data_IF_792588834538
#
_entry.id   IF_792588834538
#
_cell.length_a   1.000
_cell.length_b   1.000
_cell.length_c   1.000
_cell.angle_alpha   90.00
_cell.angle_beta   90.00
_cell.angle_gamma   90.00
#
_symmetry.space_group_name_H-M   'P 1'
#
loop_
_entity.id
_entity.type
_entity.pdbx_description
1 polymer ?
#
# COMPACT_ATOMS: atom_id res chain seq x y z
N UNK A 1 4.31 1.16 19.19
CA UNK A 1 4.55 1.68 18.13
C UNK A 1 3.93 2.87 17.27
N UNK A 2 4.34 3.71 18.03
CA UNK A 2 3.25 5.12 17.93
C UNK A 2 4.06 5.88 16.91
N UNK A 3 5.29 4.99 16.21
CA UNK A 3 6.28 6.10 15.10
C UNK A 3 5.75 5.70 14.17
N UNK A 4 4.69 4.65 13.50
CA UNK A 4 4.55 4.57 12.08
C UNK A 4 2.84 5.63 11.84
N UNK A 5 2.70 5.87 10.60
CA UNK A 5 1.77 6.35 10.04
C UNK A 5 1.29 5.56 8.91
N UNK A 6 0.20 5.49 8.80
CA UNK A 6 0.00 4.74 7.86
C UNK A 6 -0.91 4.99 6.96
N UNK A 7 -0.96 5.31 5.60
CA UNK A 7 -1.80 5.85 4.41
C UNK A 7 -2.31 4.89 3.38
N UNK A 8 -3.38 4.51 3.56
CA UNK A 8 -4.31 3.99 2.43
C UNK A 8 -5.18 4.62 1.46
N UNK A 9 -4.55 4.10 0.78
CA UNK A 9 -4.94 4.64 -1.03
C UNK A 9 -6.29 4.16 -1.22
N UNK A 10 -7.46 4.50 -1.24
CA UNK A 10 -8.88 4.01 -1.16
C UNK A 10 -8.74 4.77 -2.91
N UNK A 11 -7.92 4.34 -3.71
CA UNK A 11 -8.10 4.66 -4.95
C UNK A 11 -9.16 4.46 -6.10
N UNK A 12 -9.08 5.28 -6.74
CA UNK A 12 -9.84 5.34 -8.31
C UNK A 12 -11.33 5.07 -8.93
N UNK A 13 -11.94 5.55 -9.75
CA UNK A 13 -13.36 5.30 -10.49
C UNK A 13 -13.81 4.27 -9.95
N UNK A 14 -12.90 3.14 -9.99
CA UNK A 14 -13.09 1.64 -9.86
C UNK A 14 -13.82 1.07 -11.03
N UNK A 15 -13.33 1.37 -12.20
CA UNK A 15 -13.94 1.78 -13.66
C UNK A 15 -14.51 -0.14 -13.37
N UNK A 16 -13.20 -1.11 -13.41
CA UNK A 16 -13.16 -2.63 -13.04
C UNK A 16 -14.20 -3.58 -12.96
N UNK A 17 -14.44 -2.76 -11.85
CA UNK A 17 -15.64 -3.39 -10.72
C UNK A 17 -16.53 -2.88 -11.12
N UNK A 18 -17.15 -1.98 -12.43
CA UNK A 18 -18.78 -2.06 -12.37
C UNK A 18 -19.28 -3.07 -12.45
N UNK A 19 -20.50 -3.54 -12.56
CA UNK A 19 -21.22 -2.04 -11.86
C UNK A 19 -21.65 -1.45 -9.98
N UNK A 20 -20.15 -2.93 -9.27
CA UNK A 20 -20.54 -2.73 -8.03
C UNK A 20 -19.94 -1.75 -7.56
N UNK A 21 -19.00 -0.38 -8.10
CA UNK A 21 -18.65 0.94 -7.92
C UNK A 21 -19.53 2.29 -8.38
N UNK A 22 -20.55 1.76 -9.04
CA UNK A 22 -21.24 2.63 -9.33
C UNK A 22 -22.11 3.42 -8.25
N UNK A 23 -21.86 3.11 -7.14
CA UNK A 23 -22.46 4.08 -5.89
C UNK A 23 -21.57 3.85 -4.98
N UNK A 24 -20.55 3.59 -5.16
CA UNK A 24 -19.79 3.54 -4.00
C UNK A 24 -18.36 3.58 -3.95
N UNK A 25 -17.28 3.91 -3.36
CA UNK A 25 -15.83 3.90 -3.64
C UNK A 25 -15.47 2.25 -3.72
N UNK A 26 -14.42 2.13 -4.56
CA UNK A 26 -13.78 0.75 -4.73
C UNK A 26 -13.28 0.18 -3.43
N UNK A 27 -13.19 0.86 -2.85
CA UNK A 27 -12.39 0.14 -1.04
C UNK A 27 -14.00 -0.09 -0.44
N UNK A 28 -14.92 0.23 -0.38
CA UNK A 28 -16.65 0.10 -0.06
C UNK A 28 -16.87 -0.80 -0.69
N UNK A 29 -16.35 -1.95 -1.15
CA UNK A 29 -17.04 -2.98 -1.78
C UNK A 29 -16.93 -3.74 -1.07
N UNK A 30 -18.45 -4.67 -0.63
CA UNK A 30 -18.81 -5.47 0.26
C UNK A 30 -17.48 -6.76 -0.29
N UNK A 31 -17.49 -7.56 0.67
CA UNK A 31 -16.34 -8.58 0.21
C UNK A 31 -16.67 -9.68 1.51
N UNK A 32 -17.52 -10.91 1.08
CA UNK A 32 -17.94 -12.41 1.83
C UNK A 32 -18.65 -12.02 2.79
N UNK A 33 -19.40 -11.14 2.60
CA UNK A 33 -20.75 -10.90 2.91
C UNK A 33 -21.00 -10.35 4.39
N UNK A 34 -19.72 -10.04 4.83
CA UNK A 34 -19.36 -9.38 6.05
C UNK A 34 -18.59 -7.68 6.25
N UNK A 35 -17.82 -8.37 5.22
CA UNK A 35 -16.73 -6.97 5.10
C UNK A 35 -16.34 -6.45 3.85
N UNK A 36 -15.75 -5.28 4.12
CA UNK A 36 -15.46 -4.79 2.22
C UNK A 36 -14.02 -4.53 2.62
N UNK A 37 -13.72 -4.66 1.04
CA UNK A 37 -12.64 -4.64 0.69
C UNK A 37 -11.09 -3.75 1.63
N UNK A 38 -11.45 -2.82 2.06
CA UNK A 38 -11.02 -1.66 2.86
C UNK A 38 -10.19 -2.22 4.71
N UNK A 39 -11.12 -3.34 4.46
CA UNK A 39 -10.54 -4.11 6.02
C UNK A 39 -10.23 -4.70 5.77
N UNK A 40 -9.44 -5.63 4.68
CA UNK A 40 -8.02 -6.33 4.98
C UNK A 40 -6.81 -5.26 4.86
N UNK A 41 -6.54 -4.13 4.43
CA UNK A 41 -5.43 -2.79 5.03
C UNK A 41 -5.47 -2.96 6.37
N UNK A 42 -6.73 -2.59 7.06
CA UNK A 42 -6.67 -2.04 7.94
C UNK A 42 -6.71 -3.01 9.49
N UNK A 43 -7.51 -4.37 8.74
CA UNK A 43 -6.88 -5.18 9.94
C UNK A 43 -5.73 -5.79 9.98
N UNK A 44 -4.62 -5.97 8.75
CA UNK A 44 -3.34 -6.11 8.65
C UNK A 44 -2.84 -5.13 9.47
N UNK A 45 -2.58 -4.05 9.60
CA UNK A 45 -2.17 -2.49 10.57
C UNK A 45 -2.51 -2.91 11.75
N UNK A 46 -3.78 -3.29 12.09
CA UNK A 46 -4.21 -3.16 14.28
C UNK A 46 -3.60 -4.39 13.93
N UNK A 47 -3.65 -5.90 13.34
CA UNK A 47 -2.71 -7.23 13.74
C UNK A 47 -1.48 -6.76 13.84
N UNK A 48 -0.75 -5.82 13.05
CA UNK A 48 0.68 -5.66 13.32
C UNK A 48 0.85 -4.63 14.44
N UNK A 49 0.19 -4.07 15.06
CA UNK A 49 -0.24 -3.00 15.66
C UNK A 49 0.49 -1.70 15.85
N UNK A 50 -0.17 -1.38 14.57
CA UNK A 50 -0.38 0.23 13.73
C UNK A 50 -1.63 0.60 14.24
N UNK A 51 -2.07 1.50 14.58
CA UNK A 51 -3.43 2.23 15.04
C UNK A 51 -3.19 3.34 14.99
N UNK A 52 -2.53 3.99 14.21
CA UNK A 52 -3.06 5.82 13.50
C UNK A 52 -2.64 5.26 11.77
N UNK A 53 -4.00 5.71 11.01
CA UNK A 53 -4.24 5.12 10.16
C UNK A 53 -5.23 6.46 9.23
N UNK A 54 -4.62 7.35 8.26
CA UNK A 54 -5.72 8.11 7.04
C UNK A 54 -5.75 6.92 6.07
N UNK A 55 -7.09 7.08 5.57
CA UNK A 55 -8.04 6.28 4.30
C UNK A 55 -7.88 7.69 3.17
N UNK A 56 -7.29 7.61 2.24
CA UNK A 56 -7.42 8.74 1.01
C UNK A 56 -8.16 8.22 0.12
N UNK A 57 -9.45 9.21 -0.10
CA UNK A 57 -10.49 8.39 -0.63
C UNK A 57 -11.35 9.85 -1.67
N UNK A 58 -11.74 9.70 -2.67
CA UNK A 58 -11.62 11.19 -3.90
C UNK A 58 -13.10 10.75 -4.22
N UNK A 59 -13.83 9.68 -4.60
CA UNK A 59 -15.14 9.39 -5.15
C UNK A 59 -16.12 8.58 -4.22
N UNK A 60 -17.45 8.54 -4.31
CA UNK A 60 -18.17 7.65 -3.84
C UNK A 60 -18.17 7.60 -2.56
N UNK A 61 -17.63 8.51 -1.42
CA UNK A 61 -17.40 8.11 -0.03
C UNK A 61 -18.15 7.60 1.21
N UNK A 62 -19.26 8.55 0.95
CA UNK A 62 -20.36 8.43 2.13
C UNK A 62 -20.54 6.51 2.89
N UNK A 63 -20.50 5.64 2.04
CA UNK A 63 -20.44 4.67 2.71
C UNK A 63 -19.41 4.28 3.32
N UNK A 64 -17.97 4.91 2.67
CA UNK A 64 -17.27 4.30 3.17
C UNK A 64 -16.75 5.14 4.80
N UNK A 65 -16.95 6.67 4.82
CA UNK A 65 -17.82 7.19 5.87
C UNK A 65 -18.00 6.83 7.00
N UNK A 66 -19.54 5.68 6.75
CA UNK A 66 -20.58 5.10 7.58
C UNK A 66 -19.53 3.94 8.24
N UNK A 67 -19.14 3.41 7.68
CA UNK A 67 -18.53 2.20 7.81
C UNK A 67 -17.15 2.41 8.77
N UNK A 68 -16.08 2.87 8.36
CA UNK A 68 -14.72 3.20 9.36
C UNK A 68 -15.33 3.86 10.31
N UNK A 69 -16.30 4.87 10.39
CA UNK A 69 -17.03 5.73 11.70
C UNK A 69 -17.29 4.82 13.07
N UNK A 70 -18.41 3.63 11.89
CA UNK A 70 -18.80 2.35 13.18
C UNK A 70 -17.99 0.99 13.61
N UNK A 71 -17.21 0.93 12.97
CA UNK A 71 -16.65 -0.05 12.62
C UNK A 71 -15.01 -0.40 13.94
N UNK A 72 -14.15 1.09 12.94
CA UNK A 72 -13.29 1.68 13.84
C UNK A 72 -13.39 2.16 14.96
N UNK A 73 -13.64 2.03 16.15
CA UNK A 73 -13.52 3.60 17.31
C UNK A 73 -12.66 2.76 18.12
N UNK A 74 -11.34 3.27 18.24
CA UNK A 74 -10.20 3.47 19.40
C UNK A 74 -10.54 4.11 20.49
N UNK A 75 -9.85 3.43 21.28
CA UNK A 75 -10.00 4.02 23.39
C UNK A 75 -9.27 5.59 22.95
N UNK A 76 -9.88 6.60 23.43
CA UNK A 76 -9.15 7.35 23.68
C UNK A 76 -7.57 8.11 24.20
N UNK A 77 -7.32 7.11 24.63
CA UNK A 77 -6.02 6.90 25.71
C UNK A 77 -5.14 6.81 24.90
N UNK A 78 -5.52 5.51 23.77
CA UNK A 78 -3.94 5.33 23.15
C UNK A 78 -3.59 5.74 22.05
N UNK A 79 -4.23 6.71 21.51
CA UNK A 79 -4.06 8.07 20.18
C UNK A 79 -3.95 7.47 18.95
N UNK A 80 -4.83 6.32 19.24
CA UNK A 80 -4.62 5.29 17.89
C UNK A 80 -6.27 5.90 17.10
N UNK A 81 -6.77 5.98 15.91
CA UNK A 81 -7.25 6.38 14.85
C UNK A 81 -7.40 6.13 13.45
N UNK A 82 -8.75 5.49 13.02
CA UNK A 82 -9.02 5.40 11.52
C UNK A 82 -9.39 6.43 10.98
N UNK A 83 -9.08 7.34 10.20
CA UNK A 83 -9.66 8.76 9.74
C UNK A 83 -9.69 8.53 8.15
N UNK A 84 -10.38 9.22 7.45
CA UNK A 84 -10.48 9.39 6.14
C UNK A 84 -10.39 11.07 5.62
N UNK A 85 -9.23 10.86 4.55
CA UNK A 85 -9.23 12.24 3.93
C UNK A 85 -9.32 12.08 2.57
N UNK A 86 -11.05 13.15 2.50
CA UNK A 86 -11.18 12.90 1.43
C UNK A 86 -10.45 14.05 0.14
N UNK A 87 -10.52 14.21 -1.00
CA UNK A 87 -9.85 15.31 -2.14
C UNK A 87 -11.14 15.76 -1.52
N UNK A 88 -10.07 17.43 -1.18
CA UNK A 88 -11.23 18.44 -1.02
C UNK A 88 -10.61 19.63 -2.13
N UNK A 89 -11.11 20.54 -2.46
CA UNK A 89 -11.02 21.71 -3.09
C UNK A 89 -10.38 22.97 -1.98
N UNK A 90 -8.92 23.49 -2.35
CA UNK A 90 -8.39 24.41 -1.64
C UNK A 90 -8.62 25.26 -2.40
N UNK A 91 -8.08 26.44 -1.41
CA UNK A 91 -8.20 27.72 -2.59
C UNK A 91 -6.81 27.99 -3.11
N UNK A 92 -5.81 27.00 -2.57
CA UNK A 92 -4.82 26.84 -3.68
C UNK A 92 -4.78 25.60 -4.84
N UNK A 93 -5.64 24.68 -4.81
CA UNK A 93 -5.71 23.54 -4.93
C UNK A 93 -6.90 23.27 -5.90
N UNK A 94 -7.96 23.99 -6.82
CA UNK A 94 -9.08 23.55 -7.17
C UNK A 94 -9.65 22.04 -7.57
N UNK A 95 -8.24 21.12 -7.79
CA UNK A 95 -8.22 19.71 -8.27
C UNK A 95 -8.14 18.88 -7.60
N UNK A 96 -9.25 17.60 -8.07
CA UNK A 96 -8.96 16.19 -7.54
C UNK A 96 -7.44 15.71 -7.54
N UNK A 97 -7.10 14.88 -6.75
CA UNK A 97 -6.08 13.88 -7.07
C UNK A 97 -5.37 13.16 -8.10
N UNK A 98 -4.46 14.10 -8.57
CA UNK A 98 -4.05 13.52 -10.02
C UNK A 98 -3.41 12.17 -10.41
N UNK A 99 -3.04 11.74 -9.05
CA UNK A 99 -2.44 9.81 -9.08
C UNK A 99 -2.56 9.83 -7.41
N UNK A 100 -1.90 9.07 -7.16
CA UNK A 100 -1.58 8.38 -5.54
C UNK A 100 -0.90 8.95 -5.29
N UNK A 101 0.45 9.72 -5.73
CA UNK A 101 0.99 10.10 -5.33
C UNK A 101 1.32 11.76 -4.81
N UNK A 102 -0.08 12.50 -6.10
CA UNK A 102 -0.60 13.53 -5.37
C UNK A 102 -1.44 13.23 -4.31
N UNK A 103 -2.35 12.80 -3.93
CA UNK A 103 -2.98 11.97 -3.09
C UNK A 103 -2.54 12.09 -1.34
N UNK A 104 -0.99 11.74 -1.38
CA UNK A 104 0.25 11.42 -0.35
C UNK A 104 0.37 13.17 0.01
N UNK A 105 1.25 13.92 -1.94
CA UNK A 105 1.25 15.11 -1.31
C UNK A 105 0.32 16.52 -0.99
N UNK A 106 -0.84 16.45 -1.17
CA UNK A 106 -1.87 17.28 -1.06
C UNK A 106 -2.28 17.24 0.48
N UNK A 107 -1.71 15.87 0.73
CA UNK A 107 -1.96 15.67 2.73
C UNK A 107 -0.63 15.22 3.49
N UNK A 108 1.06 15.94 3.13
CA UNK A 108 1.91 15.57 3.60
C UNK A 108 2.05 17.07 5.18
N UNK A 109 0.72 17.53 5.04
CA UNK A 109 0.44 18.41 6.44
C UNK A 109 -0.37 17.18 7.98
N UNK A 110 -0.66 16.19 7.39
CA UNK A 110 -1.73 14.98 7.92
C UNK A 110 -0.64 14.19 8.66
N UNK A 111 0.91 14.48 7.72
CA UNK A 111 2.28 13.48 8.29
C UNK A 111 3.42 13.88 9.18
N UNK A 112 3.30 15.43 9.10
CA UNK A 112 4.24 16.13 9.94
C UNK A 112 3.97 16.04 11.47
N UNK A 113 3.45 14.83 11.99
CA UNK A 113 2.75 14.88 13.29
C UNK A 113 4.18 14.40 14.33
N UNK A 114 4.21 14.79 15.57
CA UNK A 114 5.44 14.57 16.12
C UNK A 114 5.13 13.40 16.52
N UNK A 115 6.44 12.90 16.91
CA UNK A 115 7.07 11.73 17.13
C UNK A 115 6.76 10.31 15.96
N UNK A 116 5.97 10.41 14.46
CA UNK A 116 6.13 9.78 13.61
C UNK A 116 7.78 9.94 12.90
N UNK A 117 7.92 8.95 12.98
CA UNK A 117 9.44 8.50 11.70
C UNK A 117 9.57 7.79 10.67
N UNK A 118 7.79 6.82 9.96
CA UNK A 118 7.99 5.79 9.20
C UNK A 118 6.45 6.37 8.80
N UNK A 119 6.50 6.11 7.65
CA UNK A 119 5.27 6.23 6.81
C UNK A 119 4.66 5.17 5.63
N UNK A 120 3.93 4.24 6.13
CA UNK A 120 3.61 2.86 5.41
C UNK A 120 2.46 3.53 4.34
N UNK A 121 2.68 3.21 3.58
CA UNK A 121 1.77 3.31 1.91
C UNK A 121 1.10 1.99 1.48
N UNK A 122 -0.46 1.70 1.57
CA UNK A 122 -0.81 0.74 1.49
C UNK A 122 -1.91 0.67 0.90
N UNK A 123 -1.97 0.03 -0.60
CA UNK A 123 -3.58 0.35 -1.04
C UNK A 123 -4.72 -0.58 -0.39
N UNK A 124 -5.67 0.06 -0.79
CA UNK A 124 -7.40 -0.40 -0.35
C UNK A 124 -7.97 -1.19 -1.14
N UNK A 125 -7.29 -1.87 -2.21
CA UNK A 125 -8.22 -2.89 -2.69
C UNK A 125 -7.49 -3.92 -3.39
N UNK A 126 -6.31 -4.61 -2.28
CA UNK A 126 -5.86 -6.09 -2.14
C UNK A 126 -6.50 -7.00 -1.33
N UNK A 127 -6.72 -8.12 -1.56
CA UNK A 127 -6.79 -9.38 -0.78
C UNK A 127 -5.72 -10.20 -0.35
N UNK A 128 -5.22 -9.86 0.87
CA UNK A 128 -3.82 -10.60 1.79
C UNK A 128 -3.92 -9.97 3.08
N UNK A 129 -3.09 -11.29 3.66
CA UNK A 129 -2.31 -11.09 5.02
C UNK A 129 -0.89 -10.97 5.24
N UNK A 130 -0.18 -9.93 6.04
CA UNK A 130 0.96 -9.56 6.09
C UNK A 130 1.05 -8.79 7.40
N UNK A 131 2.28 -9.33 8.11
CA UNK A 131 2.49 -8.38 9.56
C UNK A 131 3.56 -7.38 8.67
N UNK A 132 3.74 -6.06 9.20
CA UNK A 132 4.07 -5.23 9.05
C UNK A 132 5.38 -4.74 9.53
N UNK A 133 5.33 -5.31 10.93
CA UNK A 133 6.62 -5.42 11.96
C UNK A 133 7.63 -6.34 10.50
N UNK A 134 7.63 -7.29 10.20
CA UNK A 134 8.69 -7.71 9.83
C UNK A 134 9.43 -6.56 8.18
N UNK A 135 8.56 -6.07 7.95
CA UNK A 135 8.70 -5.12 6.86
C UNK A 135 9.83 -3.66 7.58
N UNK A 136 9.31 -3.49 8.84
CA UNK A 136 9.53 -2.23 9.26
C UNK A 136 10.86 -2.93 10.12
N UNK A 137 11.11 -4.02 10.40
CA UNK A 137 12.79 -4.76 10.72
C UNK A 137 13.51 -5.00 9.64
N UNK A 138 12.86 -4.75 8.11
CA UNK A 138 13.95 -5.17 7.49
C UNK A 138 14.69 -3.57 6.62
N UNK A 139 13.73 -3.00 6.97
CA UNK A 139 13.79 -1.41 6.43
C UNK A 139 15.04 -0.59 7.32
N UNK A 140 14.42 -0.99 8.82
CA UNK A 140 15.89 -0.76 9.66
C UNK A 140 17.25 -1.53 9.98
N UNK A 141 17.21 -2.77 9.47
CA UNK A 141 18.13 -3.43 9.10
C UNK A 141 19.03 -3.03 7.83
N UNK A 142 18.66 -2.59 7.06
CA UNK A 142 19.33 -1.99 5.76
C UNK A 142 19.23 -0.62 6.25
N UNK A 143 18.90 0.03 6.80
CA UNK A 143 19.03 1.12 6.81
C UNK A 143 18.75 2.40 5.36
N UNK A 144 17.39 1.58 5.42
CA UNK A 144 16.84 2.03 3.53
C UNK A 144 15.96 3.41 4.03
N UNK A 145 16.16 4.08 3.19
CA UNK A 145 14.87 5.17 2.88
C UNK A 145 14.07 4.66 2.03
N UNK A 146 13.24 3.71 1.65
CA UNK A 146 12.07 3.77 0.94
C UNK A 146 12.41 2.14 1.17
N UNK A 147 11.46 1.09 1.38
CA UNK A 147 10.99 -0.89 0.90
C UNK A 147 9.87 -0.78 0.48
N UNK A 148 10.03 -1.92 -0.16
CA UNK A 148 8.93 -1.69 -1.14
C UNK A 148 8.68 -3.92 -1.10
N UNK A 149 7.22 -3.44 -0.60
CA UNK A 149 7.00 -5.65 -0.47
C UNK A 149 7.01 -5.95 -1.77
N UNK A 150 7.30 -6.94 -2.50
CA UNK A 150 7.44 -7.88 -3.79
C UNK A 150 7.14 -9.29 -3.87
N UNK A 151 6.41 -9.75 -4.26
CA UNK A 151 5.78 -11.03 -4.44
C UNK A 151 6.33 -11.85 -5.77
N UNK A 152 7.17 -13.33 -5.50
CA UNK A 152 7.69 -13.77 -6.42
C UNK A 152 6.15 -14.19 -7.26
N UNK A 153 6.49 -13.63 -8.83
CA UNK A 153 5.22 -14.08 -9.56
C UNK A 153 6.18 -15.27 -11.11
N UNK A 154 4.86 -15.42 -11.72
CA UNK A 154 5.40 -16.43 -13.17
C UNK A 154 5.64 -15.66 -13.96
N UNK A 155 6.40 -15.76 -15.42
CA UNK A 155 6.70 -14.94 -16.68
C UNK A 155 5.36 -14.23 -17.15
N UNK A 156 4.26 -15.40 -17.46
CA UNK A 156 3.29 -14.92 -17.75
C UNK A 156 2.06 -13.99 -17.45
N UNK A 157 2.68 -13.48 -15.91
CA UNK A 157 1.61 -12.42 -15.17
C UNK A 157 2.39 -10.94 -15.08
N UNK A 158 3.71 -11.24 -15.53
CA UNK A 158 4.77 -9.72 -15.35
C UNK A 158 4.30 -8.92 -16.57
N UNK A 159 4.03 -9.33 -17.50
CA UNK A 159 3.15 -7.92 -18.27
C UNK A 159 1.92 -7.26 -17.77
N UNK A 160 1.45 -7.38 -16.72
CA UNK A 160 0.28 -6.89 -16.06
C UNK A 160 0.84 -6.16 -15.05
N UNK A 161 2.00 -6.23 -14.81
CA UNK A 161 3.06 -6.07 -13.01
C UNK A 161 3.98 -5.08 -13.34
N UNK A 162 4.26 -4.11 -12.09
CA UNK A 162 5.61 -3.40 -12.15
C UNK A 162 6.55 -4.48 -11.94
N UNK A 163 7.62 -4.75 -12.08
CA UNK A 163 8.95 -5.84 -11.79
C UNK A 163 9.76 -5.32 -11.56
N UNK A 164 10.43 -5.64 -10.29
CA UNK A 164 11.66 -5.24 -9.59
C UNK A 164 12.69 -6.10 -9.99
N UNK A 165 14.09 -5.65 -10.24
CA UNK A 165 15.27 -6.17 -9.92
C UNK A 165 15.67 -5.85 -8.57
N UNK A 166 16.73 -6.79 -7.98
CA UNK A 166 17.30 -6.49 -6.52
C UNK A 166 19.16 -6.92 -7.28
N UNK A 167 19.72 -6.07 -6.87
CA UNK A 167 20.87 -6.72 -5.97
C UNK A 167 21.08 -8.31 -5.26
N UNK A 168 22.34 -8.10 -4.95
CA UNK A 168 22.83 -9.74 -4.51
C UNK A 168 22.63 -8.83 -2.93
N UNK A 169 22.42 -7.37 -2.30
CA UNK A 169 22.49 -6.91 -1.56
C UNK A 169 21.17 -7.23 -0.34
N UNK A 170 20.18 -7.35 -2.20
CA UNK A 170 18.53 -7.12 -1.74
C UNK A 170 17.86 -5.65 -2.10
N UNK A 171 18.92 -4.68 -2.89
CA UNK A 171 18.81 -3.56 -2.99
C UNK A 171 18.18 -3.25 -4.56
N UNK A 172 16.80 -2.26 -4.90
CA UNK A 172 16.26 -2.39 -6.00
C UNK A 172 17.35 -1.69 -6.82
N UNK A 173 17.61 -2.10 -7.93
CA UNK A 173 18.40 -2.26 -8.86
C UNK A 173 17.77 -2.26 -10.21
N UNK A 174 16.81 -1.74 -10.33
CA UNK A 174 15.90 -1.69 -11.12
C UNK A 174 14.16 -1.94 -11.04
N UNK A 175 13.88 -1.29 -12.40
CA UNK A 175 12.01 -1.37 -12.14
C UNK A 175 11.57 -1.25 -13.59
N UNK A 176 10.37 -1.87 -14.10
CA UNK A 176 10.42 -2.01 -15.11
C UNK A 176 8.54 -2.56 -15.14
N UNK A 177 7.82 -1.54 -15.62
CA UNK A 177 6.19 -1.34 -15.73
C UNK A 177 5.71 -2.25 -16.44
N UNK A 178 5.13 -3.36 -16.53
CA UNK A 178 4.83 -4.16 -17.61
C UNK A 178 5.34 -4.51 -18.62
N UNK A 179 6.86 -4.94 -18.15
CA UNK A 179 7.72 -5.87 -19.71
C UNK A 179 6.73 -6.52 -21.01
N UNK A 180 7.06 -6.34 -21.89
CA UNK A 180 6.22 -6.52 -23.21
C UNK A 180 6.89 -7.93 -23.73
N UNK A 181 8.60 -7.85 -23.67
CA UNK A 181 9.50 -8.85 -24.82
C UNK A 181 10.23 -9.59 -23.53
N UNK A 182 10.57 -10.58 -24.02
CA UNK A 182 11.47 -11.26 -23.66
C UNK A 182 12.59 -10.84 -22.92
N UNK A 183 13.65 -10.02 -23.80
CA UNK A 183 14.92 -9.30 -23.25
C UNK A 183 13.87 -8.65 -21.89
N UNK A 184 13.31 -8.28 -22.01
CA UNK A 184 12.93 -6.85 -20.73
C UNK A 184 12.95 -8.03 -19.62
N UNK A 185 11.89 -9.09 -19.92
CA UNK A 185 11.96 -9.95 -18.46
C UNK A 185 13.03 -11.07 -18.37
N UNK A 186 14.13 -11.23 -19.38
CA UNK A 186 15.05 -11.73 -18.85
C UNK A 186 15.61 -10.85 -17.95
N UNK A 187 15.95 -9.62 -17.97
CA UNK A 187 16.84 -8.64 -17.77
C UNK A 187 16.17 -8.16 -16.05
N UNK A 188 14.94 -8.53 -16.07
CA UNK A 188 14.13 -7.92 -14.78
C UNK A 188 14.33 -9.56 -13.74
N UNK A 189 15.48 -10.88 -13.91
CA UNK A 189 15.58 -11.62 -13.41
C UNK A 189 15.99 -11.69 -11.91
N UNK A 190 15.22 -12.54 -11.15
CA UNK A 190 16.25 -12.37 -9.85
C UNK A 190 16.32 -13.82 -9.16
N UNK A 191 17.27 -14.47 -9.27
CA UNK A 191 17.97 -16.03 -8.56
C UNK A 191 16.71 -16.29 -7.57
N UNK A 192 16.13 -17.38 -7.79
CA UNK A 192 15.27 -18.28 -7.31
C UNK A 192 15.69 -18.70 -6.23
N UNK A 193 17.11 -18.91 -6.26
CA UNK A 193 17.81 -19.64 -4.95
C UNK A 193 18.09 -18.44 -3.84
N UNK A 194 18.40 -16.93 -4.47
CA UNK A 194 18.27 -16.17 -3.67
C UNK A 194 16.76 -15.36 -2.60
N UNK A 195 15.85 -15.52 -3.86
CA UNK A 195 14.44 -15.26 -2.81
C UNK A 195 14.40 -16.88 -1.83
N UNK A 196 14.65 -17.97 -2.07
CA UNK A 196 14.49 -19.01 -1.32
C UNK A 196 15.35 -18.80 0.32
N UNK A 197 16.73 -18.27 -0.19
CA UNK A 197 17.33 -18.27 1.27
C UNK A 197 16.58 -17.20 2.25
N UNK A 198 15.76 -15.79 1.50
CA UNK A 198 15.53 -15.21 2.07
C UNK A 198 13.56 -15.42 3.23
N UNK A 199 13.88 -16.67 2.55
CA UNK A 199 12.98 -17.52 3.59
C UNK A 199 11.28 -17.59 2.52
N UNK A 200 11.09 -17.11 1.67
CA UNK A 200 9.88 -16.69 0.77
C UNK A 200 10.23 -18.07 -0.86
N UNK A 201 9.30 -18.83 0.00
CA UNK A 201 9.22 -20.17 -1.49
C UNK A 201 8.87 -19.81 -3.15
N UNK A 202 10.10 -19.64 -3.39
CA UNK A 202 9.78 -18.82 -5.12
C UNK A 202 9.46 -19.79 -5.93
N UNK A 203 9.60 -21.33 -5.27
CA UNK A 203 8.98 -22.01 -6.43
C UNK A 203 9.33 -21.96 -8.10
N UNK A 204 10.56 -21.64 -7.75
CA UNK A 204 11.27 -21.40 -9.49
C UNK A 204 10.44 -20.55 -10.14
N UNK A 205 10.37 -19.59 -9.33
CA UNK A 205 9.75 -17.94 -9.98
C UNK A 205 10.33 -17.01 -9.66
N UNK A 206 11.02 -16.47 -11.28
CA UNK A 206 12.48 -15.75 -10.87
C UNK A 206 12.27 -14.26 -11.53
N UNK A 207 10.91 -13.78 -10.92
CA UNK A 207 10.71 -12.51 -11.05
C UNK A 207 9.34 -11.86 -10.00
N UNK A 208 10.43 -10.91 -9.65
CA UNK A 208 9.35 -10.19 -8.16
C UNK A 208 8.97 -8.64 -8.56
N UNK A 209 7.31 -8.64 -8.26
CA UNK A 209 6.36 -7.77 -8.66
C UNK A 209 6.22 -7.40 -7.24
N UNK A 210 5.79 -5.80 -7.44
CA UNK A 210 5.96 -4.90 -6.93
C UNK A 210 4.48 -4.98 -6.27
N UNK A 211 4.37 -5.04 -4.85
CA UNK A 211 2.69 -5.22 -4.52
C UNK A 211 1.86 -3.88 -3.94
N UNK A 212 2.64 -2.56 -4.28
CA UNK A 212 2.71 -1.44 -3.91
C UNK A 212 2.11 -1.59 -2.60
N UNK A 213 2.54 -1.84 -1.53
CA UNK A 213 3.20 -1.65 -0.41
C UNK A 213 4.67 -0.90 -0.01
N UNK A 214 4.47 -0.22 0.34
CA UNK A 214 6.01 0.69 0.59
C UNK A 214 5.76 1.42 2.19
N UNK A 215 7.38 1.29 2.49
CA UNK A 215 7.72 1.72 3.75
C UNK A 215 8.49 2.97 3.38
N UNK A 216 8.78 4.35 4.22
CA UNK A 216 9.65 5.23 3.93
C UNK A 216 9.94 6.01 5.53
N UNK A 217 11.33 6.15 5.29
CA UNK A 217 11.62 7.44 6.15
C UNK A 217 10.38 8.97 6.06
N UNK A 218 10.01 9.10 7.10
CA UNK A 218 9.06 10.75 7.07
C UNK A 218 9.78 11.26 6.01
N UNK A 219 11.00 11.48 6.99
CA UNK A 219 11.66 12.70 5.88
C UNK A 219 11.72 12.39 4.75
N UNK A 220 11.63 11.58 4.11
CA UNK A 220 12.36 11.23 2.60
C UNK A 220 11.00 11.36 1.75
N UNK A 221 9.51 11.37 2.40
CA UNK A 221 8.76 11.24 1.74
C UNK A 221 8.11 12.84 1.40
#
# INVERSE_FOLDING_TARGET
MKNILTMVLGGGRGTRLHPLTKVRSKPAVPLAGKYRLIDIPLSNCINSGLNRMYVLTQFNSVSLHRHIRQTYRFDAFNGGFVEILAAQQTPENAGWYQGTADAVRQNLRALQQPGIEYVLILSGDQLYRMNYLDMLVTHRRNKAEATIATLPVARHEASQLGILRLDASGAVAGFLEKPKTEPEVRHMRTDPAWIDAQGIASRGRDLLASMGIYLFNRDTL
#
